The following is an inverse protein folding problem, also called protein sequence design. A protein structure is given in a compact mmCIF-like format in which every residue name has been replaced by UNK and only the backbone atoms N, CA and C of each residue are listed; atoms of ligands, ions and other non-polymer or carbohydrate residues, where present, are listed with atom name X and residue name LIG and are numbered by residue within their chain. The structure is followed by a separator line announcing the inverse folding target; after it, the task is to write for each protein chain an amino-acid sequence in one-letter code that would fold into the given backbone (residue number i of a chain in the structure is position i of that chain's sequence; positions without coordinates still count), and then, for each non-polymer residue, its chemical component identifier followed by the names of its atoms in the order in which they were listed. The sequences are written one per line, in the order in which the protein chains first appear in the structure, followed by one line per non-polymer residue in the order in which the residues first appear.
data_IF_077594335695
#
_entry.id   IF_077594335695
#
_cell.length_a   1.000
_cell.length_b   1.000
_cell.length_c   1.000
_cell.angle_alpha   90.00
_cell.angle_beta   90.00
_cell.angle_gamma   90.00
#
_symmetry.space_group_name_H-M   'P 1'
#
loop_
_entity.id
_entity.type
_entity.pdbx_description
1 polymer ?
#
# COMPACT_ATOMS: atom_id res chain seq x y z
N UNK A 1 6.48 -5.49 3.95
CA UNK A 1 7.35 -4.93 4.49
C UNK A 1 6.88 -4.04 5.63
N UNK A 2 5.85 -2.97 5.12
CA UNK A 2 4.90 -2.02 6.04
C UNK A 2 3.78 -2.51 6.98
N UNK A 3 3.50 -4.39 6.73
CA UNK A 3 2.60 -4.36 7.42
C UNK A 3 2.98 -5.20 9.06
N UNK A 4 4.36 -5.21 9.49
CA UNK A 4 4.78 -5.61 10.67
C UNK A 4 6.23 -4.72 10.57
N UNK A 5 6.62 -4.90 12.11
CA UNK A 5 7.12 -4.31 12.43
C UNK A 5 8.50 -5.42 12.42
N UNK A 6 8.56 -6.60 12.11
CA UNK A 6 9.68 -7.45 12.32
C UNK A 6 10.39 -7.55 11.04
N UNK A 7 11.96 -7.98 11.28
CA UNK A 7 13.15 -7.55 10.05
C UNK A 7 12.13 -9.13 9.14
N UNK A 8 12.42 -8.54 7.85
CA UNK A 8 11.88 -9.36 7.11
C UNK A 8 12.87 -9.09 5.64
N UNK A 9 13.56 -10.51 5.48
CA UNK A 9 14.45 -10.42 4.25
C UNK A 9 13.44 -10.92 3.24
N UNK A 10 14.05 -10.44 1.93
CA UNK A 10 13.26 -10.55 0.25
C UNK A 10 14.57 -11.03 -0.43
N UNK A 11 14.69 -11.76 -1.44
CA UNK A 11 15.66 -12.34 -1.87
C UNK A 11 14.98 -12.03 -3.59
N UNK A 12 15.87 -12.45 -4.45
CA UNK A 12 15.16 -12.21 -5.89
C UNK A 12 15.11 -10.54 -6.40
N UNK A 13 14.94 -9.32 -5.77
CA UNK A 13 14.19 -8.50 -6.17
C UNK A 13 14.92 -7.69 -7.12
N UNK A 14 14.39 -7.34 -8.30
CA UNK A 14 14.85 -6.61 -9.56
C UNK A 14 15.39 -5.69 -9.75
N UNK A 15 16.35 -5.37 -9.99
CA UNK A 15 17.23 -4.36 -10.19
C UNK A 15 16.19 -3.32 -11.11
N UNK A 16 15.48 -2.56 -10.98
CA UNK A 16 14.67 -1.63 -12.50
C UNK A 16 13.87 -0.58 -11.70
N UNK A 17 14.42 0.29 -12.20
CA UNK A 17 13.87 2.17 -12.06
C UNK A 17 12.96 2.19 -10.65
N UNK A 18 11.62 1.44 -11.05
CA UNK A 18 10.58 1.72 -10.12
C UNK A 18 10.28 1.05 -9.16
N UNK A 19 11.34 -0.51 -8.70
CA UNK A 19 11.48 -0.98 -7.38
C UNK A 19 12.50 -0.24 -6.68
N UNK A 20 14.02 0.55 -7.33
CA UNK A 20 14.52 1.85 -6.93
C UNK A 20 14.30 2.61 -6.26
N UNK A 21 13.15 3.03 -6.98
CA UNK A 21 12.49 4.06 -6.38
C UNK A 21 11.75 4.00 -5.20
N UNK A 22 10.36 2.76 -5.10
CA UNK A 22 9.75 2.29 -4.44
C UNK A 22 11.14 1.99 -3.31
N UNK A 23 12.09 0.82 -3.10
CA UNK A 23 12.93 1.04 -2.07
C UNK A 23 13.56 2.45 -1.41
N UNK A 24 13.58 3.55 -2.14
CA UNK A 24 14.12 4.82 -1.55
C UNK A 24 12.72 5.21 -1.03
N UNK A 25 11.67 5.28 -1.27
CA UNK A 25 10.69 5.93 -0.92
C UNK A 25 10.06 5.28 0.39
N UNK A 26 10.67 4.12 0.70
CA UNK A 26 10.51 3.09 1.95
C UNK A 26 11.14 3.95 2.68
N UNK A 27 13.09 3.99 2.58
CA UNK A 27 13.60 4.81 3.36
C UNK A 27 13.43 5.48 3.79
N UNK A 28 13.07 6.64 3.14
CA UNK A 28 12.55 8.13 3.42
C UNK A 28 11.23 8.10 4.14
N UNK A 29 10.55 6.97 4.35
CA UNK A 29 9.47 6.55 5.47
C UNK A 29 9.90 6.64 6.42
N UNK A 30 11.15 6.45 6.89
CA UNK A 30 11.90 5.54 7.70
C UNK A 30 11.87 4.01 8.19
N UNK A 31 11.77 3.17 6.88
CA UNK A 31 12.23 1.81 6.81
C UNK A 31 13.46 1.59 6.78
N UNK A 32 13.92 1.10 7.92
CA UNK A 32 15.49 0.57 7.50
C UNK A 32 15.85 -0.28 6.67
N UNK A 33 16.83 -0.38 6.37
CA UNK A 33 16.80 -1.41 4.88
C UNK A 33 18.05 -1.44 4.76
N UNK A 34 18.68 -2.74 4.32
CA UNK A 34 20.18 -3.42 4.32
C UNK A 34 20.22 -4.58 3.45
N UNK A 35 21.11 -3.55 2.10
CA UNK A 35 21.69 -4.68 0.94
C UNK A 35 22.26 -5.66 1.30
N UNK A 36 21.93 -6.63 1.10
CA UNK A 36 22.81 -8.30 1.85
C UNK A 36 23.69 -8.78 0.33
N UNK A 37 23.29 -8.12 -0.85
CA UNK A 37 23.96 -8.99 -2.11
C UNK A 37 22.91 -8.30 -3.33
N UNK A 38 23.25 -9.05 -4.30
CA UNK A 38 22.19 -8.50 -5.26
C UNK A 38 20.88 -9.19 -5.35
N UNK A 39 20.17 -8.27 -5.52
CA UNK A 39 18.99 -8.49 -5.42
C UNK A 39 18.35 -8.99 -4.32
N UNK A 40 19.35 -8.87 -2.86
CA UNK A 40 19.01 -9.20 -1.65
C UNK A 40 19.03 -8.11 -0.79
N UNK A 41 17.75 -7.75 0.09
CA UNK A 41 17.66 -7.14 1.35
C UNK A 41 16.77 -7.16 2.53
N UNK A 42 17.13 -7.08 3.51
CA UNK A 42 16.55 -7.06 4.47
C UNK A 42 15.81 -5.56 4.61
N UNK A 43 14.30 -5.59 5.15
CA UNK A 43 13.84 -4.56 5.90
C UNK A 43 12.95 -4.66 6.99
N UNK A 44 13.34 -3.24 7.79
CA UNK A 44 12.23 -3.55 9.35
C UNK A 44 11.76 -2.05 9.31
N UNK A 45 10.45 -2.13 9.64
CA UNK A 45 9.86 -0.81 9.74
C UNK A 45 9.04 -0.69 10.94
N UNK A 46 9.47 -0.78 11.52
CA UNK A 46 9.55 -0.74 13.39
C UNK A 46 9.60 0.76 13.89
N UNK A 47 10.58 1.95 13.10
CA UNK A 47 10.19 2.98 13.38
C UNK A 47 9.71 4.02 12.12
N UNK A 48 8.41 3.98 11.76
CA UNK A 48 8.26 4.62 10.13
C UNK A 48 7.34 6.36 11.09
N UNK A 49 7.88 6.82 10.08
CA UNK A 49 7.68 8.55 9.56
C UNK A 49 6.88 9.28 9.54
N UNK A 50 5.59 8.65 10.10
CA UNK A 50 4.11 9.04 9.13
C UNK A 50 4.31 10.93 8.83
N UNK A 51 5.01 11.71 9.28
CA UNK A 51 5.22 12.94 8.94
C UNK A 51 5.54 13.30 7.54
N UNK A 52 6.66 12.24 7.39
CA UNK A 52 7.31 12.35 6.24
C UNK A 52 6.28 12.17 4.82
N UNK A 53 4.93 11.43 5.29
CA UNK A 53 3.73 11.68 4.05
C UNK A 53 3.59 12.78 3.84
N UNK A 54 3.38 14.03 4.62
CA UNK A 54 2.57 15.50 4.42
C UNK A 54 3.92 16.16 4.01
N UNK A 55 5.08 15.91 3.33
CA UNK A 55 6.28 16.83 3.29
C UNK A 55 6.59 16.94 1.63
N UNK A 56 7.14 17.75 1.16
CA UNK A 56 6.94 18.23 -0.35
C UNK A 56 7.98 17.02 -1.36
N UNK A 57 9.11 16.43 -0.59
CA UNK A 57 9.74 15.12 -1.07
C UNK A 57 9.30 14.16 -1.57
N UNK A 58 8.09 13.63 0.25
CA UNK A 58 7.19 12.77 -0.33
C UNK A 58 6.28 12.79 -1.78
N UNK A 59 5.94 13.92 -2.01
CA UNK A 59 4.72 14.30 -2.60
C UNK A 59 5.43 14.37 -4.43
N UNK A 60 6.95 14.74 -4.63
CA UNK A 60 7.63 14.50 -5.57
C UNK A 60 8.47 13.27 -6.08
N UNK A 61 8.44 12.05 -5.10
CA UNK A 61 8.45 11.07 -5.39
C UNK A 61 7.09 10.29 -5.37
N UNK A 62 6.65 10.24 -4.74
CA UNK A 62 5.13 9.66 -4.88
C UNK A 62 4.61 10.14 -5.75
N UNK A 63 4.59 10.83 -6.80
CA UNK A 63 3.41 11.47 -7.72
C UNK A 63 4.83 11.30 -9.06
N UNK A 64 6.03 10.91 -8.88
CA UNK A 64 7.07 10.19 -9.83
C UNK A 64 7.31 8.67 -9.56
N UNK A 65 6.21 8.18 -8.92
CA UNK A 65 6.13 6.54 -9.33
C UNK A 65 4.90 5.90 -8.78
N UNK A 66 3.82 5.62 -9.99
CA UNK A 66 2.59 4.93 -9.91
C UNK A 66 2.70 4.14 -9.21
N UNK A 67 3.56 3.13 -8.44
CA UNK A 67 3.75 2.14 -7.57
C UNK A 67 3.59 2.43 -6.00
N UNK A 68 3.30 3.66 -6.20
CA UNK A 68 3.65 4.65 -4.71
C UNK A 68 2.35 4.19 -3.93
N UNK A 69 1.04 4.14 -5.10
CA UNK A 69 -0.37 3.75 -4.20
C UNK A 69 -0.44 2.24 -3.41
N UNK A 70 0.56 1.51 -3.53
CA UNK A 70 0.54 0.33 -3.13
C UNK A 70 0.88 0.15 -1.58
N UNK A 71 2.02 1.66 -0.99
CA UNK A 71 2.21 2.06 0.39
C UNK A 71 0.72 2.03 1.23
N UNK A 72 -0.25 2.71 0.28
CA UNK A 72 -1.48 3.09 1.52
C UNK A 72 -2.40 1.90 1.97
N UNK A 73 -2.55 1.11 1.55
CA UNK A 73 -3.16 -0.10 2.03
C UNK A 73 -2.81 -0.50 3.52
N UNK A 74 -1.28 -0.91 3.07
CA UNK A 74 -0.57 -0.87 4.95
C UNK A 74 -0.24 0.05 5.69
N UNK A 75 0.09 0.86 5.19
CA UNK A 75 0.18 2.32 6.44
C UNK A 75 -1.46 2.41 7.18
N UNK A 76 -2.20 2.35 6.53
CA UNK A 76 -4.07 2.65 6.95
C UNK A 76 -4.05 1.33 7.87
N UNK A 77 -3.86 0.18 7.36
CA UNK A 77 -4.18 -1.02 8.42
C UNK A 77 -3.05 -0.72 9.63
N UNK A 78 -2.40 -0.54 9.70
CA UNK A 78 -1.12 -0.72 10.96
C UNK A 78 -0.93 0.94 11.76
N UNK A 79 -1.20 1.67 10.80
CA UNK A 79 -1.15 3.02 11.58
C UNK A 79 -2.35 4.24 11.50
N UNK A 80 -3.33 3.70 10.90
CA UNK A 80 -5.02 4.19 10.39
C UNK A 80 -4.85 5.75 9.81
N UNK A 81 -3.69 5.85 8.87
CA UNK A 81 -3.71 6.94 7.95
C UNK A 81 -2.93 6.44 6.79
N UNK A 82 -3.07 6.90 5.49
CA UNK A 82 -2.19 6.74 4.46
C UNK A 82 -2.13 7.99 3.35
N UNK A 83 -1.45 8.39 2.78
CA UNK A 83 -1.29 9.74 2.02
C UNK A 83 -0.33 9.67 0.94
N UNK A 84 -1.34 9.91 -0.41
CA UNK A 84 -0.28 10.07 -1.46
C UNK A 84 -0.67 10.68 -2.42
N UNK A 85 0.45 11.45 -3.17
CA UNK A 85 -0.09 12.21 -3.67
C UNK A 85 -0.55 11.69 -4.91
N UNK A 86 -1.11 12.40 -6.27
CA UNK A 86 -1.81 11.99 -7.07
C UNK A 86 -0.48 10.98 -8.34
N UNK A 87 -0.75 9.91 -8.27
CA UNK A 87 0.28 9.40 -8.71
C UNK A 87 0.53 9.89 -10.01
N UNK A 88 1.51 9.90 -10.76
CA UNK A 88 2.33 10.19 -12.28
C UNK A 88 2.53 9.01 -12.65
N UNK A 89 3.47 8.64 -13.41
CA UNK A 89 3.89 8.03 -14.37
C UNK A 89 3.57 7.76 -15.99
N UNK A 90 3.71 6.86 -16.38
CA UNK A 90 3.78 6.95 -18.15
C UNK A 90 2.44 7.23 -18.37
N UNK A 91 2.33 8.22 -19.53
CA UNK A 91 0.98 8.54 -20.05
C UNK A 91 0.51 7.37 -21.27
N UNK A 92 0.23 5.94 -20.52
CA UNK A 92 -0.50 4.84 -21.16
C UNK A 92 -2.24 5.50 -20.99
N UNK A 93 -2.47 6.57 -21.07
CA UNK A 93 -4.40 6.51 -20.72
C UNK A 93 -4.72 6.64 -19.18
N UNK A 94 -5.90 6.78 -18.89
CA UNK A 94 -6.40 7.20 -17.98
C UNK A 94 -6.65 5.60 -16.67
N UNK A 95 -5.53 5.61 -16.00
CA UNK A 95 -5.99 4.53 -14.84
C UNK A 95 -6.97 4.70 -13.57
N UNK A 96 -8.12 4.42 -13.35
CA UNK A 96 -8.90 4.64 -12.23
C UNK A 96 -7.45 4.32 -10.70
N UNK A 97 -7.98 5.09 -9.40
CA UNK A 97 -8.06 4.62 -8.56
C UNK A 97 -8.86 4.06 -7.94
N UNK A 98 -10.17 4.80 -8.13
CA UNK A 98 -11.72 4.67 -7.18
C UNK A 98 -11.67 3.29 -6.71
N UNK A 99 -11.39 2.01 -7.48
CA UNK A 99 -10.94 0.73 -6.37
C UNK A 99 -10.84 0.66 -5.92
N UNK A 100 -9.47 1.60 -5.37
CA UNK A 100 -8.83 1.57 -4.03
C UNK A 100 -9.40 2.03 -3.08
N UNK A 101 -9.79 2.98 -3.37
CA UNK A 101 -10.61 4.07 -1.88
C UNK A 101 -11.86 3.69 -2.04
N UNK A 102 -12.55 3.00 -3.21
CA UNK A 102 -14.02 2.68 -2.75
C UNK A 102 -13.37 1.57 -1.49
N UNK A 103 -12.44 0.50 -1.95
CA UNK A 103 -12.16 -0.83 -1.04
C UNK A 103 -11.58 -0.26 0.27
N UNK A 104 -10.91 0.91 0.74
CA UNK A 104 -11.18 1.27 2.28
C UNK A 104 -12.24 2.00 2.68
N UNK A 105 -12.31 2.77 2.13
CA UNK A 105 -14.46 3.22 2.57
C UNK A 105 -14.65 2.11 3.39
N UNK A 106 -15.43 0.84 2.40
CA UNK A 106 -15.73 -0.43 2.63
C UNK A 106 -15.28 -0.95 4.05
N UNK A 107 -13.96 -0.91 3.86
CA UNK A 107 -13.40 -0.78 5.36
C UNK A 107 -13.49 -0.40 6.50
N UNK A 108 -14.30 1.20 6.18
CA UNK A 108 -14.56 2.05 7.08
C UNK A 108 -13.58 2.98 7.81
N UNK A 109 -12.73 3.13 6.78
CA UNK A 109 -11.71 4.60 6.27
C UNK A 109 -12.82 5.70 5.44
N UNK A 110 -12.22 7.00 6.05
CA UNK A 110 -12.69 8.14 5.63
C UNK A 110 -11.96 8.60 4.63
N UNK A 111 -11.99 8.62 3.34
CA UNK A 111 -11.59 9.35 2.00
C UNK A 111 -11.74 11.02 2.22
N UNK A 112 -10.06 11.63 1.99
CA UNK A 112 -10.25 12.95 1.66
C UNK A 112 -9.25 13.23 0.71
N UNK A 113 -9.51 14.38 -0.30
CA UNK A 113 -8.79 14.67 -1.50
C UNK A 113 -8.53 16.15 -1.54
N UNK A 114 -7.55 16.27 -1.36
CA UNK A 114 -7.09 17.68 -1.45
C UNK A 114 -6.89 18.64 -2.39
N UNK A 115 -7.78 19.15 -3.12
CA UNK A 115 -7.81 19.46 -4.72
C UNK A 115 -6.45 20.62 -5.02
N UNK A 116 -6.15 21.57 -3.78
CA UNK A 116 -4.53 22.88 -3.93
C UNK A 116 -3.79 21.73 -4.11
N UNK A 117 -3.14 20.38 -3.82
CA UNK A 117 -2.26 19.43 -3.14
C UNK A 117 -2.33 18.74 -4.36
N UNK A 118 -3.33 18.73 -5.04
CA UNK A 118 -3.63 16.97 -5.97
C UNK A 118 -3.07 15.72 -5.03
N UNK A 119 -3.61 15.95 -3.50
CA UNK A 119 -3.41 14.91 -2.44
C UNK A 119 -4.88 13.93 -1.92
N UNK A 120 -4.19 12.49 -2.01
CA UNK A 120 -5.54 11.77 -1.44
C UNK A 120 -4.80 11.14 0.01
N UNK A 121 -6.10 11.41 0.59
CA UNK A 121 -5.92 10.86 1.87
C UNK A 121 -6.68 10.21 2.17
N UNK A 122 -6.18 9.04 3.11
CA UNK A 122 -7.42 7.87 3.57
C UNK A 122 -7.05 8.05 5.10
N UNK A 123 -8.33 7.86 5.99
CA UNK A 123 -7.81 7.41 7.64
C UNK A 123 -9.06 6.69 8.28
N UNK A 124 -8.56 5.91 9.33
CA UNK A 124 -9.41 5.36 9.56
C UNK A 124 -9.03 4.91 11.77
N UNK A 125 -9.67 5.14 12.58
CA UNK A 125 -9.38 5.01 13.44
C UNK A 125 -9.31 2.89 14.27
N UNK A 126 -10.00 2.10 13.12
CA UNK A 126 -9.53 1.13 13.33
C UNK A 126 -10.76 0.28 11.77
N UNK A 127 -10.11 0.06 10.86
CA UNK A 127 -10.48 -1.21 9.95
C UNK A 127 -11.54 -1.85 10.13
N UNK A 128 -12.64 -2.95 9.95
CA UNK A 128 -13.38 -3.51 10.12
C UNK A 128 -13.42 -4.46 8.46
N UNK A 129 -13.98 -5.69 8.77
CA UNK A 129 -13.95 -5.99 7.64
C UNK A 129 -15.40 -6.16 6.72
N UNK A 130 -15.25 -6.25 5.21
CA UNK A 130 -16.33 -5.80 5.17
C UNK A 130 -16.54 -6.89 3.62
N UNK A 131 -18.01 -7.00 3.63
CA UNK A 131 -18.45 -7.87 2.31
C UNK A 131 -18.75 -6.64 1.18
N UNK A 132 -17.95 -6.77 0.02
CA UNK A 132 -17.40 -5.83 -1.06
C UNK A 132 -17.64 -6.31 -2.53
N UNK A 133 -18.24 -5.60 -3.47
CA UNK A 133 -18.13 -6.37 -5.02
C UNK A 133 -17.41 -5.13 -5.37
N UNK A 134 -16.16 -5.37 -6.37
CA UNK A 134 -15.32 -4.39 -6.72
C UNK A 134 -15.87 -4.20 -8.27
N UNK A 135 -15.95 -2.96 -8.57
CA UNK A 135 -16.75 -2.56 -10.05
C UNK A 135 -15.77 -2.86 -11.02
N UNK A 136 -14.11 -3.08 -11.00
CA UNK A 136 -13.20 -3.56 -11.72
C UNK A 136 -12.32 -4.83 -11.12
N UNK A 137 -12.00 -5.81 -11.79
CA UNK A 137 -10.90 -6.46 -11.66
C UNK A 137 -9.28 -5.94 -11.22
N UNK A 138 -9.07 -4.92 -10.35
CA UNK A 138 -8.25 -4.18 -10.60
C UNK A 138 -6.85 -4.90 -9.65
N UNK A 139 -6.20 -5.54 -10.50
CA UNK A 139 -5.10 -6.57 -9.79
C UNK A 139 -4.45 -5.43 -8.19
N UNK A 140 -3.46 -4.19 -8.65
CA UNK A 140 -3.38 -3.71 -7.59
C UNK A 140 -4.58 -2.89 -6.40
N UNK A 141 -5.27 -2.85 -7.15
CA UNK A 141 -6.84 -2.75 -6.27
C UNK A 141 -7.00 -3.60 -4.87
N UNK A 142 -6.88 -4.95 -5.95
CA UNK A 142 -7.25 -6.09 -5.17
C UNK A 142 -6.12 -6.34 -3.99
N UNK A 143 -4.88 -5.82 -4.11
CA UNK A 143 -3.71 -6.58 -3.55
C UNK A 143 -3.39 -5.03 -2.38
N UNK A 144 -3.86 -4.50 -2.94
CA UNK A 144 -3.97 -3.28 -1.94
C UNK A 144 -5.29 -3.13 -0.58
N UNK A 145 -6.35 -3.58 -1.42
CA UNK A 145 -7.60 -3.74 -0.34
C UNK A 145 -6.81 -5.01 0.78
N UNK A 146 -6.27 -6.22 -0.07
CA UNK A 146 -5.98 -7.12 1.02
C UNK A 146 -5.01 -6.59 1.75
N UNK A 147 -3.89 -6.24 1.79
CA UNK A 147 -3.21 -5.49 2.39
C UNK A 147 -3.83 -5.14 3.65
N UNK A 148 -4.62 -4.03 3.44
CA UNK A 148 -5.59 -2.77 4.33
C UNK A 148 -6.16 -4.35 5.34
N UNK A 149 -6.83 -5.04 4.17
CA UNK A 149 -8.15 -5.79 5.39
C UNK A 149 -7.29 -7.16 6.31
N UNK A 150 -6.21 -7.46 5.91
CA UNK A 150 -5.22 -8.49 6.82
C UNK A 150 -4.99 -8.06 8.31
N UNK A 151 -5.09 -6.70 8.67
CA UNK A 151 -4.80 -6.16 10.30
C UNK A 151 -6.67 -5.60 10.70
N UNK A 152 -7.77 -5.55 9.66
CA UNK A 152 -8.97 -5.45 9.96
C UNK A 152 -9.77 -6.45 10.87
N UNK A 153 -10.52 -5.86 11.51
CA UNK A 153 -11.53 -7.02 12.92
C UNK A 153 -12.34 -7.39 12.14
N UNK A 154 -12.60 -8.87 12.04
CA UNK A 154 -13.55 -9.44 11.83
C UNK A 154 -13.06 -10.18 10.38
N UNK A 155 -13.84 -10.54 9.36
CA UNK A 155 -13.85 -11.38 7.98
C UNK A 155 -14.08 -10.29 6.76
N UNK A 156 -13.60 -10.09 5.98
CA UNK A 156 -13.24 -9.85 4.45
C UNK A 156 -13.51 -10.25 3.58
N UNK A 157 -14.62 -10.35 2.51
CA UNK A 157 -14.87 -10.97 1.74
C UNK A 157 -15.19 -9.97 0.16
N UNK A 158 -14.51 -10.46 -0.90
CA UNK A 158 -13.82 -9.37 -2.19
C UNK A 158 -14.73 -10.28 -3.09
N UNK A 159 -16.04 -9.41 -3.92
CA UNK A 159 -16.23 -10.17 -5.09
C UNK A 159 -15.32 -9.26 -6.08
N UNK A 160 -15.72 -10.05 -7.46
CA UNK A 160 -14.58 -9.52 -8.50
C UNK A 160 -12.88 -9.24 -8.21
N UNK A 161 -12.88 -9.64 -7.58
CA UNK A 161 -11.26 -9.92 -7.30
C UNK A 161 -10.23 -10.32 -8.45
N UNK A 162 -8.83 -9.46 -8.52
CA UNK A 162 -8.14 -9.97 -9.33
C UNK A 162 -7.69 -11.47 -9.48
N UNK A 163 -7.64 -12.50 -9.95
CA UNK A 163 -7.17 -13.55 -9.96
C UNK A 163 -5.71 -14.19 -10.62
N UNK A 164 -4.90 -13.12 -10.92
CA UNK A 164 -3.67 -13.33 -10.99
C UNK A 164 -3.03 -13.80 -10.17
N UNK A 165 -1.67 -15.04 -10.24
CA UNK A 165 -0.99 -15.82 -9.27
C UNK A 165 -0.62 -14.51 -8.26
N UNK A 166 -0.14 -13.50 -8.40
CA UNK A 166 0.77 -12.52 -7.12
C UNK A 166 -1.09 -12.35 -6.31
N UNK A 167 -2.43 -12.17 -6.43
CA UNK A 167 -2.39 -11.08 -5.70
C UNK A 167 -3.32 -13.02 -4.93
N UNK A 168 -3.17 -13.91 -5.81
CA UNK A 168 -3.62 -15.44 -4.63
C UNK A 168 -2.77 -15.70 -3.89
N UNK A 169 -1.37 -14.99 -4.44
CA UNK A 169 -0.62 -15.64 -3.29
C UNK A 169 -0.73 -14.88 -1.46
N UNK A 170 -1.10 -13.81 -1.78
CA UNK A 170 -1.87 -12.60 -0.63
C UNK A 170 -2.21 -13.36 -0.02
N UNK A 171 -3.54 -13.92 -0.54
CA UNK A 171 -5.04 -14.73 -0.06
C UNK A 171 -4.44 -15.99 0.48
N UNK A 172 -3.07 -16.28 0.31
CA UNK A 172 -3.05 -17.79 0.58
C UNK A 172 -2.03 -17.46 2.33
N UNK A 173 -0.87 -16.16 1.89
CA UNK A 173 -0.24 -16.02 2.71
C UNK A 173 -0.97 -15.24 4.19
N UNK A 174 -1.82 -16.19 4.79
CA UNK A 174 -2.80 -15.83 6.20
C UNK A 174 -1.42 -15.29 7.12
N UNK A 175 -1.07 -14.49 7.44
CA UNK A 175 -0.01 -13.93 8.89
C UNK A 175 -1.28 -14.65 9.95
N UNK A 176 -0.18 -15.75 10.72
CA UNK A 176 -1.34 -15.83 11.23
C UNK A 176 -1.49 -14.47 12.81
N UNK A 177 -2.93 -14.32 12.59
CA UNK A 177 -3.33 -13.80 13.42
C UNK A 177 -3.60 -14.44 14.96
N UNK A 178 -2.75 -14.01 15.87
CA UNK A 178 -2.99 -14.11 16.89
C UNK A 178 -4.46 -13.54 17.62
N UNK A 179 -5.12 -14.62 18.03
CA UNK A 179 -6.70 -14.43 18.60
C UNK A 179 -6.49 -13.84 20.03
#
# INVERSE_FOLDING_TARGET
VLLTSEKVTITNIPDIIDVNKLITLLGNLGVKIQKLGHGSYTFQADEVNLAYLESEDFKKEGAGLRGSIMIVGPLLARFGKGYIPKPGGDKIGRRRLDTHFEGFINLGAKFRYNEEDSFYGVEADRLKGAYMLLDEASVTGTANIVMAAVLAEGTTTIYNAACEPYPVSYTHLTLPTKA
#
